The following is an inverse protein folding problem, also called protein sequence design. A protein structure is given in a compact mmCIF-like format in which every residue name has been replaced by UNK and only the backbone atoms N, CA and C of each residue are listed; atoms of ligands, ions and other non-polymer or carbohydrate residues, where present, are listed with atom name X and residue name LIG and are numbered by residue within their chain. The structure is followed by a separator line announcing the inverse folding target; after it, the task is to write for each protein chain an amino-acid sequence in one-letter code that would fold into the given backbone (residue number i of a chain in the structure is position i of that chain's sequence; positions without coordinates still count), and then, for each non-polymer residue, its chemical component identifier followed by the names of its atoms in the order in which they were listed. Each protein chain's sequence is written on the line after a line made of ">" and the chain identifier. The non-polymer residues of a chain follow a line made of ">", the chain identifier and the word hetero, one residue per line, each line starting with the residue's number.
data_IF_980874969954
#
_entry.id   IF_980874969954
#
_cell.length_a   1.000
_cell.length_b   1.000
_cell.length_c   1.000
_cell.angle_alpha   90.00
_cell.angle_beta   90.00
_cell.angle_gamma   90.00
#
_symmetry.space_group_name_H-M   'P 1'
#
loop_
_entity.id
_entity.type
_entity.pdbx_description
1 polymer ?
#
# COMPACT_ATOMS: atom_id res chain seq x y z
N UNK A 1 -11.47 -2.13 0.98
CA UNK A 1 -9.75 -2.54 0.85
C UNK A 1 -9.02 -1.48 0.55
N UNK A 2 -8.28 -0.67 1.42
CA UNK A 2 -7.32 -0.05 1.47
C UNK A 2 -5.69 -0.13 0.72
N UNK A 3 -5.79 0.65 0.01
CA UNK A 3 -3.90 0.67 -0.90
C UNK A 3 -3.54 1.85 -0.56
N UNK A 4 -2.47 1.14 -0.38
CA UNK A 4 -1.26 2.15 -0.46
C UNK A 4 0.05 1.55 -1.88
N UNK A 5 0.45 2.84 -1.89
CA UNK A 5 1.82 3.01 -3.34
C UNK A 5 3.11 3.35 -3.16
N UNK A 6 4.00 2.71 -2.72
CA UNK A 6 5.54 3.19 -2.24
C UNK A 6 6.60 2.58 -2.98
N UNK A 7 7.60 3.44 -3.39
CA UNK A 7 8.64 3.08 -4.31
C UNK A 7 9.37 2.15 -3.70
N UNK A 8 10.49 1.47 -4.52
CA UNK A 8 10.64 0.38 -4.08
C UNK A 8 11.56 0.27 -2.59
N UNK A 9 12.15 1.27 -2.21
CA UNK A 9 12.73 1.55 -1.10
C UNK A 9 12.30 2.49 -0.32
N UNK A 10 10.78 2.20 -0.14
CA UNK A 10 9.84 2.32 0.72
C UNK A 10 9.77 1.69 2.14
N UNK A 11 9.99 2.12 3.11
CA UNK A 11 10.06 0.97 4.29
C UNK A 11 8.24 0.23 4.17
N UNK A 12 9.03 -1.22 4.39
CA UNK A 12 7.45 -2.12 4.39
C UNK A 12 6.33 -1.41 5.50
N UNK A 13 7.06 -0.83 6.46
CA UNK A 13 6.41 -0.19 7.84
C UNK A 13 6.07 1.07 7.78
N UNK A 14 6.51 2.13 7.02
CA UNK A 14 5.82 3.24 6.26
C UNK A 14 4.83 3.26 5.45
N UNK A 15 4.77 2.05 4.75
CA UNK A 15 3.71 1.68 4.26
C UNK A 15 2.59 1.29 4.65
N UNK A 16 2.88 0.03 5.73
CA UNK A 16 1.55 -0.18 6.87
C UNK A 16 1.27 0.99 7.71
N UNK A 17 2.01 1.81 7.77
CA UNK A 17 1.84 2.96 8.72
C UNK A 17 0.32 3.93 7.66
N UNK A 18 0.90 4.15 6.40
CA UNK A 18 -0.01 4.97 5.51
C UNK A 18 -1.54 4.50 5.78
N UNK A 19 -1.63 2.96 5.51
CA UNK A 19 -2.78 2.27 5.26
C UNK A 19 -3.62 1.98 6.75
N UNK A 20 -2.82 1.96 7.64
CA UNK A 20 -3.51 2.20 8.91
C UNK A 20 -3.74 3.30 9.31
N UNK A 21 -3.40 4.34 9.06
CA UNK A 21 -3.57 6.05 9.33
C UNK A 21 -4.89 5.98 8.25
N UNK A 22 -4.99 5.28 7.24
CA UNK A 22 -6.27 5.69 5.77
C UNK A 22 -7.39 4.83 6.69
N UNK A 23 -6.69 3.72 7.08
CA UNK A 23 -7.90 2.56 7.75
C UNK A 23 -8.57 3.30 8.85
N UNK A 24 -8.26 3.98 9.77
CA UNK A 24 -9.00 4.68 11.10
C UNK A 24 -9.43 6.05 10.60
N UNK A 25 -8.90 6.39 9.81
CA UNK A 25 -9.72 7.57 9.16
C UNK A 25 -11.13 6.92 8.55
N UNK A 26 -10.88 6.18 7.21
CA UNK A 26 -12.58 5.36 6.80
C UNK A 26 -13.21 5.08 8.17
N UNK A 27 -12.68 4.27 9.31
CA UNK A 27 -13.77 3.47 10.32
C UNK A 27 -13.73 4.43 11.46
N UNK A 28 -13.96 5.99 11.09
CA UNK A 28 -13.93 7.42 12.23
C UNK A 28 -13.36 6.90 13.69
N UNK A 29 -12.14 6.34 13.53
CA UNK A 29 -11.52 6.29 15.07
C UNK A 29 -12.65 5.00 16.00
N UNK A 30 -13.50 4.67 14.75
CA UNK A 30 -14.06 3.50 15.99
C UNK A 30 -13.28 2.38 16.12
N UNK A 31 -11.79 2.13 15.87
CA UNK A 31 -11.03 1.05 15.57
C UNK A 31 -12.04 -0.12 14.66
N UNK A 32 -10.64 -1.11 13.64
CA UNK A 32 -11.17 -1.75 12.97
C UNK A 32 -9.86 -2.91 12.79
N UNK A 33 -10.47 -4.19 12.35
CA UNK A 33 -10.06 -5.37 12.24
C UNK A 33 -9.16 -5.38 11.10
N UNK A 34 -8.19 -5.93 11.11
CA UNK A 34 -7.58 -6.79 9.96
C UNK A 34 -7.58 -7.99 9.48
N UNK A 35 -8.34 -8.07 8.38
CA UNK A 35 -8.77 -9.07 7.56
C UNK A 35 -7.64 -9.92 7.05
N UNK A 36 -6.60 -9.63 6.51
CA UNK A 36 -5.33 -9.84 6.51
C UNK A 36 -4.99 -8.27 5.14
N UNK A 37 -3.67 -8.40 4.72
CA UNK A 37 -2.93 -7.51 4.04
C UNK A 37 -1.61 -8.34 3.44
N UNK A 38 -0.92 -8.11 2.25
CA UNK A 38 -0.35 -8.67 1.31
C UNK A 38 0.86 -7.57 0.93
N UNK A 39 1.95 -7.56 0.99
CA UNK A 39 2.82 -6.80 0.22
C UNK A 39 3.14 -6.99 -0.85
N UNK A 40 3.11 -6.42 -2.14
CA UNK A 40 3.33 -7.15 -3.59
C UNK A 40 4.46 -6.38 -4.19
N UNK A 41 5.75 -6.88 -4.60
CA UNK A 41 6.11 -5.91 -5.53
C UNK A 41 5.74 -6.01 -6.80
N UNK A 42 5.93 -5.07 -7.69
CA UNK A 42 5.65 -5.18 -9.34
C UNK A 42 7.08 -4.34 -9.99
N UNK A 43 7.05 -5.22 -11.44
CA UNK A 43 8.56 -4.64 -12.35
C UNK A 43 7.23 -3.87 -13.32
N UNK A 44 7.56 -3.00 -13.58
CA UNK A 44 6.80 -2.28 -14.83
C UNK A 44 8.02 -1.82 -15.62
N UNK A 45 7.72 -1.95 -17.13
CA UNK A 45 8.60 -1.29 -18.05
C UNK A 45 8.03 0.40 -17.87
N UNK A 46 9.10 1.50 -17.62
CA UNK A 46 9.06 2.60 -18.17
C UNK A 46 9.64 3.27 -19.06
N UNK A 47 9.08 4.45 -19.59
CA UNK A 47 9.95 5.30 -20.67
C UNK A 47 11.10 6.53 -20.31
N UNK A 48 11.68 6.38 -19.96
CA UNK A 48 13.21 7.06 -19.56
C UNK A 48 13.95 7.83 -21.31
N UNK A 49 14.21 9.05 -20.99
CA UNK A 49 14.25 9.69 -22.10
C UNK A 49 14.41 8.68 -23.16
N UNK A 50 13.55 8.02 -23.82
CA UNK A 50 13.42 7.00 -25.08
C UNK A 50 13.92 5.86 -24.93
N UNK A 51 14.39 5.40 -23.78
CA UNK A 51 14.76 4.04 -23.14
C UNK A 51 13.57 3.36 -22.28
N UNK A 52 13.21 2.50 -22.99
CA UNK A 52 12.36 1.46 -21.99
C UNK A 52 13.71 0.51 -20.74
N UNK A 53 13.34 1.35 -19.42
CA UNK A 53 13.73 0.21 -18.91
C UNK A 53 12.85 -0.25 -17.75
N UNK A 54 12.99 -1.25 -16.76
CA UNK A 54 12.24 -1.48 -15.94
C UNK A 54 12.59 -0.99 -14.22
N UNK A 55 11.33 -0.23 -13.92
CA UNK A 55 10.85 0.00 -12.69
C UNK A 55 10.46 -0.37 -11.57
N UNK A 56 10.62 -0.74 -10.54
CA UNK A 56 10.20 -1.83 -9.80
C UNK A 56 10.07 -1.12 -8.75
N UNK A 57 8.69 -1.47 -7.83
CA UNK A 57 7.83 -0.97 -7.11
C UNK A 57 6.90 -1.32 -6.28
N UNK A 58 6.43 -0.89 -4.74
CA UNK A 58 5.80 -2.24 -3.34
C UNK A 58 4.43 -1.89 -3.35
N UNK A 59 3.41 -2.50 -3.49
CA UNK A 59 1.86 -2.20 -3.07
C UNK A 59 1.86 -2.78 -1.41
N UNK A 60 0.91 -2.09 -1.26
CA UNK A 60 0.62 -2.49 0.45
C UNK A 60 -0.91 -2.46 0.41
N UNK A 61 -1.45 -3.88 0.07
CA UNK A 61 -2.80 -3.88 0.21
C UNK A 61 -3.57 -4.65 1.61
N UNK A 62 -4.78 -3.96 2.21
CA UNK A 62 -5.13 -4.36 3.19
C UNK A 62 -6.65 -4.38 3.27
N UNK A 63 -7.06 -5.81 3.43
CA UNK A 63 -8.25 -5.78 3.97
C UNK A 63 -8.92 -5.39 5.02
N UNK A 64 -9.69 -4.47 5.63
CA UNK A 64 -10.19 -4.31 6.67
C UNK A 64 -11.60 -4.65 7.26
N UNK A 65 -12.03 -4.28 8.10
CA UNK A 65 -13.39 -4.46 8.37
C UNK A 65 -13.62 -3.51 9.81
N UNK A 66 -14.28 -2.46 9.49
CA UNK A 66 -14.69 -1.01 10.52
C UNK A 66 -15.11 -2.02 12.00
N UNK A 67 -14.95 -1.59 13.14
CA UNK A 67 -15.65 -2.28 14.23
C UNK A 67 -17.12 -1.25 14.30
N UNK A 68 -18.03 -1.75 14.61
CA UNK A 68 -19.31 -0.97 14.71
C UNK A 68 -19.43 -0.02 15.55
#
# INVERSE_FOLDING_TARGET
>A
MIRSTGNLFASNESMKNKVDKKAENICQGKGFTDLGGKIQAHNQPIYVSGIVTTSSYKTFNKTIQCND
#
